data_IF_534296574495
#
_entry.id   IF_534296574495
#
_cell.length_a   1.000
_cell.length_b   1.000
_cell.length_c   1.000
_cell.angle_alpha   90.00
_cell.angle_beta   90.00
_cell.angle_gamma   90.00
#
_symmetry.space_group_name_H-M   'P 1'
#
loop_
_entity.id
_entity.type
_entity.pdbx_description
1 polymer ?
#
# COMPACT_ATOMS: atom_id res chain seq x y z
N UNK A 1 -7.57 -11.22 32.68
CA UNK A 1 -7.89 -11.76 31.07
C UNK A 1 -6.97 -13.24 31.06
N UNK A 2 -7.91 -14.01 30.26
CA UNK A 2 -7.38 -15.11 29.65
C UNK A 2 -6.72 -15.25 28.37
N UNK A 3 -6.01 -16.20 28.39
CA UNK A 3 -5.55 -16.45 26.81
C UNK A 3 -5.86 -16.26 25.78
N UNK A 4 -7.29 -16.76 25.60
CA UNK A 4 -8.03 -17.24 24.38
C UNK A 4 -9.02 -15.70 24.37
N UNK A 5 -8.81 -15.05 25.38
CA UNK A 5 -9.47 -13.63 25.25
C UNK A 5 -9.04 -12.71 24.79
N UNK A 6 -6.87 -12.97 25.02
CA UNK A 6 -6.18 -12.06 24.32
C UNK A 6 -6.00 -12.03 22.96
N UNK A 7 -5.82 -13.37 22.69
CA UNK A 7 -5.49 -14.08 21.21
C UNK A 7 -6.79 -13.64 20.36
N UNK A 8 -7.88 -13.69 20.71
CA UNK A 8 -9.11 -12.71 19.67
C UNK A 8 -9.34 -11.75 19.92
N UNK A 9 -8.54 -10.73 20.82
CA UNK A 9 -8.72 -9.49 21.08
C UNK A 9 -7.53 -8.88 19.68
N UNK A 10 -6.47 -9.88 19.64
CA UNK A 10 -5.46 -9.44 18.73
C UNK A 10 -5.51 -9.65 17.20
N UNK A 11 -6.63 -11.09 17.49
CA UNK A 11 -7.07 -11.00 15.91
C UNK A 11 -7.82 -10.05 15.15
N UNK A 12 -8.85 -9.98 15.86
CA UNK A 12 -9.82 -8.90 15.53
C UNK A 12 -9.04 -7.59 15.34
N UNK A 13 -8.19 -7.01 16.62
CA UNK A 13 -7.19 -5.76 16.27
C UNK A 13 -6.90 -5.47 14.91
N UNK A 14 -5.36 -6.56 14.56
CA UNK A 14 -5.29 -6.87 13.16
C UNK A 14 -6.39 -7.32 12.06
N UNK A 15 -7.12 -7.72 12.53
CA UNK A 15 -7.76 -8.14 11.06
C UNK A 15 -8.93 -6.92 10.91
N UNK A 16 -9.25 -5.59 11.59
CA UNK A 16 -9.36 -4.70 11.59
C UNK A 16 -8.51 -3.60 10.79
N UNK A 17 -7.29 -3.49 11.37
CA UNK A 17 -6.38 -2.78 11.03
C UNK A 17 -5.72 -2.93 8.95
N UNK A 18 -6.06 -4.03 9.06
CA UNK A 18 -6.17 -4.31 7.37
C UNK A 18 -7.26 -3.92 6.87
N UNK A 19 -8.24 -4.11 7.33
CA UNK A 19 -9.65 -3.68 6.38
C UNK A 19 -9.47 -1.80 6.46
N UNK A 20 -9.09 -1.14 7.24
CA UNK A 20 -9.00 0.11 7.60
C UNK A 20 -8.33 0.53 6.49
N UNK A 21 -6.89 -0.20 6.01
CA UNK A 21 -5.85 0.10 5.13
C UNK A 21 -6.19 -0.27 3.85
N UNK A 22 -7.13 -0.82 3.92
CA UNK A 22 -7.89 -1.54 2.57
C UNK A 22 -9.03 -0.58 2.01
N UNK A 23 -9.50 0.41 2.90
CA UNK A 23 -10.51 1.24 2.78
C UNK A 23 -9.84 2.51 2.49
N UNK A 24 -8.73 2.74 2.74
CA UNK A 24 -8.48 4.13 2.03
C UNK A 24 -8.70 4.62 1.02
N UNK A 25 -9.39 5.53 0.58
CA UNK A 25 -9.55 5.87 -1.11
C UNK A 25 -8.38 6.30 -1.24
N UNK A 26 -7.70 5.71 -2.61
CA UNK A 26 -6.86 5.92 -3.05
C UNK A 26 -7.04 7.13 -3.76
N UNK A 27 -5.61 7.85 -3.97
CA UNK A 27 -5.87 9.07 -3.92
C UNK A 27 -5.41 9.42 -5.90
N UNK A 28 -6.82 9.47 -6.71
CA UNK A 28 -6.75 10.11 -7.82
C UNK A 28 -5.67 10.83 -8.58
N UNK A 29 -4.81 10.10 -9.63
CA UNK A 29 -3.83 10.61 -10.41
C UNK A 29 -4.57 11.37 -11.17
N UNK A 30 -3.84 12.83 -11.32
CA UNK A 30 -3.82 13.46 -12.68
C UNK A 30 -3.97 13.36 -13.95
N UNK A 31 -2.87 12.26 -14.48
CA UNK A 31 -2.27 12.10 -15.11
C UNK A 31 -0.98 12.55 -15.25
N UNK A 32 -0.19 12.98 -14.22
CA UNK A 32 1.22 13.32 -14.48
C UNK A 32 1.76 12.63 -13.02
N UNK A 33 2.55 11.61 -13.51
CA UNK A 33 3.83 11.15 -12.51
C UNK A 33 4.07 12.35 -11.60
N UNK A 34 3.80 11.88 -9.93
CA UNK A 34 4.32 12.93 -9.17
C UNK A 34 5.93 12.78 -8.98
N UNK A 35 6.46 11.63 -9.21
CA UNK A 35 7.84 11.43 -9.11
C UNK A 35 8.99 11.88 -10.31
N UNK A 36 8.44 11.40 -11.64
CA UNK A 36 9.31 11.72 -12.57
C UNK A 36 8.73 13.27 -13.35
N UNK A 37 7.22 13.78 -13.31
CA UNK A 37 6.58 15.03 -13.81
C UNK A 37 6.55 14.35 -15.56
N UNK A 38 6.51 13.21 -15.44
CA UNK A 38 5.78 12.67 -16.81
C UNK A 38 4.51 12.14 -17.15
N UNK A 39 4.25 11.95 -18.35
CA UNK A 39 2.64 11.69 -18.28
C UNK A 39 2.84 10.21 -18.12
N UNK A 40 1.32 9.78 -17.20
CA UNK A 40 1.14 8.73 -16.79
C UNK A 40 0.77 7.96 -17.76
N UNK A 41 0.77 6.55 -18.40
CA UNK A 41 0.09 5.66 -19.06
C UNK A 41 -1.31 6.29 -18.88
N UNK A 42 -2.03 6.24 -20.49
CA UNK A 42 -3.61 6.79 -20.44
C UNK A 42 -4.53 5.41 -19.71
N UNK A 43 -4.38 4.49 -19.64
CA UNK A 43 -4.82 3.34 -19.16
C UNK A 43 -4.55 3.36 -17.47
N UNK A 44 -4.00 3.79 -17.09
CA UNK A 44 -3.59 4.10 -15.73
C UNK A 44 -3.78 5.53 -15.68
N UNK A 45 -4.52 6.42 -16.18
CA UNK A 45 -4.48 7.80 -15.82
C UNK A 45 -4.82 8.02 -14.39
N UNK A 46 -5.36 7.66 -13.61
CA UNK A 46 -6.08 7.64 -11.98
C UNK A 46 -4.64 7.42 -11.14
N UNK A 47 -3.69 6.75 -11.81
CA UNK A 47 -2.33 6.38 -10.62
C UNK A 47 -2.05 7.84 -10.45
N UNK A 48 -1.30 7.89 -9.49
CA UNK A 48 -0.05 8.50 -9.10
C UNK A 48 1.40 8.73 -9.87
N UNK A 49 1.38 7.27 -10.11
CA UNK A 49 3.00 7.15 -10.96
C UNK A 49 2.80 6.24 -11.85
N UNK A 50 3.98 6.78 -12.96
CA UNK A 50 3.81 6.10 -14.13
C UNK A 50 4.86 4.68 -14.15
N UNK A 51 4.50 3.63 -14.91
CA UNK A 51 4.95 2.31 -14.32
C UNK A 51 5.98 2.30 -13.76
N UNK A 52 7.33 2.96 -14.48
CA UNK A 52 8.34 2.57 -14.28
C UNK A 52 9.39 3.17 -12.88
N UNK A 53 8.29 4.39 -12.33
CA UNK A 53 8.43 4.90 -10.91
C UNK A 53 7.52 4.12 -9.92
N UNK A 54 6.15 3.70 -10.21
CA UNK A 54 5.88 2.54 -9.71
C UNK A 54 6.66 1.40 -9.39
N UNK A 55 7.25 0.84 -10.34
CA UNK A 55 8.16 -0.97 -10.12
C UNK A 55 9.62 -0.31 -9.32
N UNK A 56 9.85 0.37 -9.34
CA UNK A 56 10.74 1.39 -8.95
C UNK A 56 10.70 1.55 -7.16
N UNK A 57 9.89 1.86 -6.61
CA UNK A 57 8.81 2.23 -5.52
C UNK A 57 8.56 0.74 -5.28
N UNK A 58 8.57 -0.33 -5.61
CA UNK A 58 7.93 -1.03 -5.52
C UNK A 58 9.19 -1.88 -4.81
N UNK A 59 10.50 -1.87 -5.75
CA UNK A 59 11.25 -2.69 -5.68
C UNK A 59 12.20 -1.97 -4.42
N UNK A 60 11.93 -0.18 -4.26
CA UNK A 60 12.56 -0.12 -3.05
C UNK A 60 11.80 -0.32 -1.67
N UNK A 61 10.30 -0.19 -1.70
CA UNK A 61 9.63 -0.94 -0.86
C UNK A 61 9.90 -2.14 -0.23
N UNK A 62 10.13 -3.23 -1.28
CA UNK A 62 10.68 -4.48 -0.97
C UNK A 62 12.23 -4.78 -0.58
N UNK A 63 13.19 -4.12 -0.42
CA UNK A 63 14.14 -3.89 -0.41
C UNK A 63 14.39 -3.49 1.42
N UNK A 64 13.73 -2.41 1.35
CA UNK A 64 13.73 -1.55 2.87
C UNK A 64 12.39 -2.34 3.87
N UNK A 65 11.85 -3.12 3.15
CA UNK A 65 10.98 -3.77 4.44
C UNK A 65 11.01 -5.47 4.10
N UNK A 66 11.50 -6.07 3.44
CA UNK A 66 11.58 -7.18 2.95
C UNK A 66 12.22 -8.13 3.69
N UNK A 67 12.42 -8.11 5.16
CA UNK A 67 13.38 -8.58 6.38
C UNK A 67 12.31 -8.77 7.64
N UNK A 68 10.90 -8.54 7.96
CA UNK A 68 10.00 -8.61 8.88
C UNK A 68 8.81 -9.72 8.46
N UNK A 69 9.06 -10.39 7.61
CA UNK A 69 8.40 -11.61 8.15
C UNK A 69 8.62 -12.49 7.88
N UNK A 70 8.48 -13.79 8.90
CA UNK A 70 8.81 -15.06 8.95
C UNK A 70 8.33 -15.38 10.65
#
# INVERSE_FOLDING_TARGET
MKADEWARDLEMRERESCIEHARKPLQQGNGICVDCLEAVEPERSSSLRCISCEQDEEHRQRTRYGHRHG
#
